data_IF_806585327498
#
_entry.id   IF_806585327498
#
_cell.length_a   1.000
_cell.length_b   1.000
_cell.length_c   1.000
_cell.angle_alpha   90.00
_cell.angle_beta   90.00
_cell.angle_gamma   90.00
#
_symmetry.space_group_name_H-M   'P 1'
#
loop_
_entity.id
_entity.type
_entity.pdbx_description
1 polymer ?
#
# COMPACT_ATOMS: atom_id res chain seq x y z
N UNK A 1 -28.26 23.41 28.89
CA UNK A 1 -27.29 23.18 28.06
C UNK A 1 -26.12 23.58 28.39
N UNK A 2 -25.34 22.79 28.92
CA UNK A 2 -23.80 23.10 29.88
C UNK A 2 -22.71 24.55 29.10
N UNK A 3 -23.17 25.32 28.46
CA UNK A 3 -22.51 26.11 27.82
C UNK A 3 -21.86 27.06 28.82
N UNK A 4 -20.60 27.49 28.16
CA UNK A 4 -19.78 28.56 29.18
C UNK A 4 -20.44 29.45 29.81
N UNK A 5 -21.31 29.88 28.89
CA UNK A 5 -22.18 31.17 30.14
C UNK A 5 -22.94 30.79 31.01
N UNK A 6 -23.60 29.73 30.92
CA UNK A 6 -24.50 28.93 31.99
C UNK A 6 -23.47 28.47 33.29
N UNK A 7 -22.26 27.94 32.71
CA UNK A 7 -20.94 27.59 34.33
C UNK A 7 -20.06 28.98 34.10
N UNK A 8 -19.83 29.61 33.80
CA UNK A 8 -18.96 30.56 34.33
C UNK A 8 -19.92 31.37 35.35
N UNK A 9 -18.78 32.33 36.37
CA UNK A 9 -19.03 32.99 36.77
C UNK A 9 -19.24 34.56 35.89
N UNK A 10 -20.78 34.90 35.78
CA UNK A 10 -20.55 36.10 35.11
C UNK A 10 -20.51 37.51 35.80
N UNK A 11 -19.26 38.25 35.56
CA UNK A 11 -18.92 39.04 36.56
C UNK A 11 -19.90 40.42 35.93
N UNK A 12 -20.29 41.63 36.79
CA UNK A 12 -20.60 42.83 36.49
C UNK A 12 -20.04 43.59 35.53
N UNK A 13 -19.64 43.29 34.46
CA UNK A 13 -18.37 43.86 33.52
C UNK A 13 -19.01 44.90 32.89
N UNK A 14 -20.65 44.70 32.41
CA UNK A 14 -20.95 46.24 31.23
C UNK A 14 -21.42 45.03 30.15
N UNK A 15 -20.76 43.85 30.00
CA UNK A 15 -21.05 43.78 28.46
C UNK A 15 -22.58 42.82 28.72
N UNK A 16 -23.16 42.05 27.77
CA UNK A 16 -24.04 41.90 27.24
C UNK A 16 -23.41 40.27 26.86
N UNK A 17 -24.10 39.27 27.43
CA UNK A 17 -24.20 37.58 27.19
C UNK A 17 -24.54 37.00 26.65
N UNK A 18 -24.25 36.53 25.15
CA UNK A 18 -25.65 36.19 24.24
C UNK A 18 -24.98 34.86 23.67
N UNK A 19 -25.55 33.96 23.37
CA UNK A 19 -25.25 32.30 22.90
C UNK A 19 -25.86 32.29 21.47
N UNK A 20 -25.31 31.80 20.58
CA UNK A 20 -25.20 32.00 18.92
C UNK A 20 -24.41 30.15 18.96
N UNK A 21 -26.05 29.77 18.12
CA UNK A 21 -25.30 28.15 16.93
C UNK A 21 -25.52 28.08 16.25
N UNK A 22 -25.28 27.31 15.32
CA UNK A 22 -25.88 27.22 13.94
C UNK A 22 -24.95 27.67 13.30
N UNK A 23 -23.80 27.31 12.23
CA UNK A 23 -23.28 27.37 11.22
C UNK A 23 -23.28 28.88 10.59
N UNK A 24 -24.34 29.22 10.23
CA UNK A 24 -25.22 30.56 9.36
C UNK A 24 -25.02 31.24 10.42
N UNK A 25 -26.03 31.17 11.41
CA UNK A 25 -25.92 32.39 12.40
C UNK A 25 -24.49 33.08 13.00
N UNK A 26 -23.60 31.84 13.14
CA UNK A 26 -22.45 31.96 13.78
C UNK A 26 -21.69 33.04 12.17
N UNK A 27 -21.86 32.98 11.22
CA UNK A 27 -21.52 33.15 10.13
C UNK A 27 -22.03 35.14 9.93
N UNK A 28 -23.26 34.73 10.17
CA UNK A 28 -23.90 36.39 10.58
C UNK A 28 -23.64 37.29 11.91
N UNK A 29 -23.02 36.44 13.10
CA UNK A 29 -22.60 37.20 14.16
C UNK A 29 -20.85 37.99 14.01
N UNK A 30 -20.43 36.76 12.95
CA UNK A 30 -19.27 36.98 13.16
C UNK A 30 -18.78 38.75 11.69
N UNK A 31 -19.93 38.80 10.75
CA UNK A 31 -20.09 39.53 9.82
C UNK A 31 -20.34 40.66 10.37
N UNK A 32 -21.01 40.68 11.47
CA UNK A 32 -21.89 42.00 12.28
C UNK A 32 -20.53 42.67 13.60
N UNK A 33 -19.96 41.49 13.88
CA UNK A 33 -18.53 42.08 14.69
C UNK A 33 -17.52 42.63 13.63
N UNK A 34 -17.29 42.38 12.69
CA UNK A 34 -16.78 42.72 11.41
C UNK A 34 -17.10 43.85 11.58
N UNK A 35 -17.85 43.94 10.68
CA UNK A 35 -18.66 45.51 10.42
C UNK A 35 -18.58 46.59 11.90
N UNK A 36 -18.43 46.04 12.99
CA UNK A 36 -18.49 46.78 13.69
C UNK A 36 -19.50 47.28 14.61
N UNK A 37 -20.50 46.16 14.47
CA UNK A 37 -22.59 46.45 14.79
C UNK A 37 -22.66 46.43 16.26
N UNK A 38 -21.40 45.86 17.42
CA UNK A 38 -21.44 45.54 18.27
C UNK A 38 -20.34 45.71 19.09
N UNK A 39 -20.60 46.11 20.62
CA UNK A 39 -20.01 46.58 21.22
C UNK A 39 -20.21 46.34 23.08
N UNK A 40 -19.33 45.45 23.44
CA UNK A 40 -19.57 45.01 24.97
C UNK A 40 -19.74 43.81 24.85
N UNK A 41 -19.84 42.98 24.16
CA UNK A 41 -20.03 41.85 23.72
C UNK A 41 -19.60 40.55 24.68
N UNK A 42 -20.22 39.69 25.07
CA UNK A 42 -19.12 38.41 24.87
C UNK A 42 -20.23 37.40 24.55
N UNK A 43 -19.68 36.75 23.61
CA UNK A 43 -20.39 35.60 22.56
C UNK A 43 -19.80 34.25 22.70
N UNK A 44 -20.93 33.56 22.91
CA UNK A 44 -20.65 31.84 22.81
C UNK A 44 -21.34 31.45 21.67
N UNK A 45 -20.60 31.15 20.74
CA UNK A 45 -20.53 30.39 19.44
C UNK A 45 -20.34 28.67 19.36
N UNK A 46 -21.64 28.30 18.72
CA UNK A 46 -21.46 26.83 18.18
C UNK A 46 -22.00 26.90 16.75
N UNK A 47 -21.16 25.67 16.25
CA UNK A 47 -20.83 25.41 14.85
C UNK A 47 -22.22 24.86 14.76
N UNK A 48 -22.62 23.80 15.38
CA UNK A 48 -23.84 22.96 15.22
C UNK A 48 -24.76 23.36 16.19
N UNK A 49 -26.79 23.34 15.56
CA UNK A 49 -27.58 23.65 16.35
C UNK A 49 -27.64 23.02 17.15
N UNK A 50 -28.19 23.67 18.63
CA UNK A 50 -27.67 22.70 19.56
C UNK A 50 -26.69 22.02 20.55
N UNK A 51 -25.53 22.36 19.87
CA UNK A 51 -23.97 22.26 20.07
C UNK A 51 -23.59 20.70 20.44
N UNK A 52 -23.14 20.55 21.29
CA UNK A 52 -22.71 19.03 21.51
C UNK A 52 -24.40 18.10 22.02
N UNK A 53 -25.10 18.41 22.22
CA UNK A 53 -26.43 17.60 22.34
C UNK A 53 -27.17 17.65 21.36
N UNK A 54 -27.43 18.20 20.07
CA UNK A 54 -28.15 18.33 18.89
C UNK A 54 -26.84 17.69 17.91
N UNK A 55 -25.81 17.18 18.20
CA UNK A 55 -24.66 16.58 17.29
C UNK A 55 -25.24 15.71 16.40
N UNK A 56 -25.04 15.03 15.23
CA UNK A 56 -24.97 14.57 14.45
C UNK A 56 -25.65 12.81 14.86
N UNK A 57 -24.72 12.79 15.82
CA UNK A 57 -25.32 10.98 16.16
C UNK A 57 -26.36 11.36 16.75
N UNK A 58 -27.24 12.12 17.17
CA UNK A 58 -28.44 12.08 18.26
C UNK A 58 -29.32 12.12 16.97
N UNK A 59 -29.61 12.22 15.41
CA UNK A 59 -30.05 11.72 14.48
C UNK A 59 -30.72 10.69 14.42
N UNK A 60 -29.50 9.75 14.75
CA UNK A 60 -30.47 7.96 15.18
C UNK A 60 -31.03 7.46 16.02
N UNK A 61 -31.03 8.87 16.68
CA UNK A 61 -32.17 8.53 18.29
C UNK A 61 -33.01 9.24 18.82
N UNK A 62 -33.72 9.53 17.40
CA UNK A 62 -35.32 10.62 17.42
C UNK A 62 -34.60 11.51 18.22
N UNK A 63 -34.07 12.71 18.31
CA UNK A 63 -33.57 14.34 18.68
C UNK A 63 -34.65 14.87 19.29
N UNK A 64 -34.58 14.11 20.29
CA UNK A 64 -36.03 15.17 21.39
C UNK A 64 -35.47 16.59 22.27
N UNK A 65 -34.46 17.82 21.48
CA UNK A 65 -33.95 19.05 22.06
C UNK A 65 -34.37 19.36 23.50
N UNK A 66 -35.43 19.48 23.97
CA UNK A 66 -36.25 19.84 25.32
C UNK A 66 -35.33 18.35 25.99
N UNK A 67 -36.22 17.47 26.06
CA UNK A 67 -35.74 16.23 26.81
C UNK A 67 -34.11 16.15 26.94
N UNK A 68 -33.74 16.08 26.02
CA UNK A 68 -31.93 16.19 26.01
C UNK A 68 -31.43 17.39 27.25
N UNK A 69 -31.75 18.87 26.64
CA UNK A 69 -31.49 19.55 27.40
C UNK A 69 -31.65 19.60 28.73
N UNK A 70 -32.93 18.94 29.45
CA UNK A 70 -33.55 18.78 30.70
C UNK A 70 -32.55 17.41 31.23
N UNK A 71 -31.95 16.88 30.75
CA UNK A 71 -31.48 15.96 31.19
C UNK A 71 -30.13 16.48 31.26
N UNK A 72 -29.20 17.12 30.80
CA UNK A 72 -27.52 17.70 30.90
C UNK A 72 -27.73 18.76 31.95
N UNK A 73 -29.05 19.58 32.00
CA UNK A 73 -29.15 20.47 32.90
C UNK A 73 -29.20 20.13 34.70
N UNK A 74 -29.79 18.79 34.43
CA UNK A 74 -30.19 17.86 35.70
C UNK A 74 -29.08 17.42 36.41
N UNK A 75 -28.75 16.81 35.34
CA UNK A 75 -27.29 16.09 35.51
C UNK A 75 -25.99 17.05 36.11
N UNK A 76 -26.19 17.95 35.49
CA UNK A 76 -24.85 19.11 35.95
C UNK A 76 -25.05 19.64 37.19
N UNK A 77 -25.81 19.68 37.61
CA UNK A 77 -25.98 20.87 39.07
C UNK A 77 -25.58 21.89 38.46
N UNK A 78 -25.08 22.12 40.06
CA UNK A 78 -24.30 23.82 40.68
C UNK A 78 -23.13 23.63 41.21
N UNK A 79 -22.51 22.34 41.31
CA UNK A 79 -21.65 21.63 42.66
C UNK A 79 -20.72 22.02 41.57
N UNK A 80 -19.25 23.03 41.35
CA UNK A 80 -17.96 22.96 41.46
C UNK A 80 -17.52 21.47 41.50
N UNK A 81 -16.76 21.24 40.67
CA UNK A 81 -15.77 19.92 41.31
C UNK A 81 -13.97 20.62 41.57
N UNK A 82 -13.92 19.93 42.51
CA UNK A 82 -11.98 20.24 42.84
C UNK A 82 -11.50 20.38 42.07
N UNK A 83 -10.87 21.74 41.55
CA UNK A 83 -9.71 22.21 40.84
C UNK A 83 -8.10 22.71 41.60
N UNK A 84 -7.25 22.33 41.22
CA UNK A 84 -6.06 23.24 41.74
C UNK A 84 -5.96 24.30 41.64
N UNK A 85 -5.86 25.12 42.97
CA UNK A 85 -5.55 26.71 42.55
C UNK A 85 -4.69 26.89 41.67
N UNK A 86 -4.55 27.51 40.41
CA UNK A 86 -3.49 27.97 39.53
C UNK A 86 -3.01 29.42 39.98
N UNK A 87 -1.92 28.96 39.41
CA UNK A 87 -0.70 30.77 40.62
C UNK A 87 -1.14 31.71 39.49
N UNK A 88 -1.35 33.02 40.42
CA UNK A 88 -1.11 34.29 39.68
C UNK A 88 -0.44 34.02 38.31
N UNK A 89 -0.73 34.79 37.08
CA UNK A 89 -0.99 34.32 36.33
C UNK A 89 -0.84 32.95 35.02
N UNK A 90 -0.58 32.22 35.87
CA UNK A 90 -0.52 30.56 34.92
C UNK A 90 -1.82 31.08 33.93
N UNK A 91 -2.71 31.64 34.13
CA UNK A 91 -3.55 31.75 32.71
C UNK A 91 -3.06 33.08 31.42
N UNK A 92 -2.48 33.61 31.99
CA UNK A 92 -2.24 34.74 31.33
C UNK A 92 -1.33 34.56 30.17
N UNK A 93 -1.89 34.78 28.72
CA UNK A 93 -1.56 34.22 27.37
C UNK A 93 -1.46 35.68 26.83
N UNK A 94 -0.20 36.39 26.29
CA UNK A 94 -0.12 37.76 26.02
C UNK A 94 -0.12 36.98 24.34
N UNK A 95 -0.42 37.33 23.45
CA UNK A 95 -1.06 37.17 21.96
C UNK A 95 -0.59 38.68 21.52
N UNK A 96 0.93 38.43 20.41
CA UNK A 96 1.76 39.50 19.83
C UNK A 96 -0.09 39.83 18.55
N UNK A 97 0.70 41.25 18.08
CA UNK A 97 -0.15 41.01 16.85
C UNK A 97 0.17 39.95 15.91
N UNK A 98 -0.42 38.87 14.98
CA UNK A 98 -0.22 37.99 14.11
C UNK A 98 -0.50 39.08 13.12
N UNK A 99 0.72 39.43 12.32
CA UNK A 99 0.26 40.61 11.24
C UNK A 99 -0.34 39.29 10.24
N UNK A 100 -1.53 39.74 9.71
CA UNK A 100 -2.14 39.20 8.74
C UNK A 100 -1.64 39.77 7.35
N UNK A 101 -0.69 39.07 6.70
CA UNK A 101 -0.41 39.47 5.37
C UNK A 101 -1.85 39.12 4.11
N UNK A 102 -2.85 40.29 4.02
CA UNK A 102 -3.91 40.29 3.27
C UNK A 102 -2.84 40.71 2.06
N UNK A 103 -1.95 40.23 1.32
CA UNK A 103 -1.65 39.81 0.62
C UNK A 103 -2.57 38.90 -0.57
N UNK A 104 -2.70 39.72 -1.74
CA UNK A 104 -3.90 38.92 -2.71
C UNK A 104 -2.83 38.48 -3.81
N UNK A 105 -2.71 36.86 -3.89
CA UNK A 105 -1.92 36.27 -4.68
C UNK A 105 -2.38 36.93 -6.30
N UNK A 106 -1.44 36.64 -7.05
CA UNK A 106 -1.42 36.80 -8.72
C UNK A 106 -2.38 35.86 -9.30
N UNK A 107 -3.02 35.51 -10.34
CA UNK A 107 -3.35 35.01 -11.13
C UNK A 107 -2.52 33.75 -11.15
N UNK A 108 -0.95 34.09 -11.53
CA UNK A 108 -0.04 32.82 -11.73
C UNK A 108 -0.02 31.84 -10.17
N UNK A 109 0.23 32.61 -9.44
CA UNK A 109 0.66 31.79 -7.98
C UNK A 109 -0.95 31.21 -7.22
N UNK A 110 -1.73 31.36 -7.99
CA UNK A 110 -3.00 31.19 -7.63
C UNK A 110 -3.15 29.45 -8.66
N UNK A 111 -2.89 29.61 -9.81
CA UNK A 111 -3.37 28.70 -10.61
C UNK A 111 -1.60 27.30 -10.72
N UNK A 112 -0.96 27.56 -9.82
CA UNK A 112 0.41 26.94 -9.68
C UNK A 112 -0.01 26.07 -8.55
N UNK A 113 -0.98 27.04 -7.28
CA UNK A 113 -1.47 25.93 -6.39
C UNK A 113 -2.37 24.87 -7.20
N UNK A 114 -3.56 25.47 -7.80
CA UNK A 114 -4.11 24.57 -8.30
C UNK A 114 -3.85 23.26 -9.27
N UNK A 115 -2.33 23.68 -9.70
CA UNK A 115 -2.20 22.67 -10.54
C UNK A 115 -1.22 21.41 -9.69
N UNK A 116 -0.78 21.96 -8.01
CA UNK A 116 -0.73 20.97 -7.28
C UNK A 116 -1.86 20.09 -6.69
N UNK A 117 -2.86 20.33 -7.35
CA UNK A 117 -4.24 19.55 -6.65
C UNK A 117 -4.84 19.08 -8.21
N UNK A 118 -3.92 19.28 -8.99
CA UNK A 118 -4.37 18.47 -10.36
C UNK A 118 -5.46 19.21 -11.23
N UNK A 119 -5.52 20.07 -11.03
CA UNK A 119 -6.41 20.99 -11.23
C UNK A 119 -5.56 22.25 -12.32
N UNK A 120 -5.60 21.80 -13.29
CA UNK A 120 -4.79 22.02 -14.54
C UNK A 120 -5.78 23.03 -15.88
N UNK A 121 -7.39 22.45 -15.98
CA UNK A 121 -8.13 23.47 -16.51
C UNK A 121 -9.19 24.31 -15.66
N UNK A 122 -10.20 25.33 -16.09
CA UNK A 122 -11.28 25.74 -15.34
C UNK A 122 -12.34 24.41 -14.76
N UNK A 123 -12.55 23.63 -15.80
CA UNK A 123 -13.17 22.01 -15.40
C UNK A 123 -13.01 21.51 -14.80
N UNK A 124 -11.77 21.59 -13.99
CA UNK A 124 -10.99 20.62 -13.11
C UNK A 124 -11.63 21.49 -11.50
N UNK A 125 -11.73 22.90 -11.28
CA UNK A 125 -12.48 23.43 -10.55
C UNK A 125 -13.74 22.66 -9.86
N UNK A 126 -13.94 21.67 -9.54
CA UNK A 126 -15.54 21.20 -9.00
C UNK A 126 -15.96 22.74 -8.00
N UNK A 127 -15.05 22.88 -7.27
CA UNK A 127 -15.82 23.74 -6.59
C UNK A 127 -16.83 22.96 -5.24
N UNK A 128 -16.72 21.73 -4.97
CA UNK A 128 -17.67 20.79 -3.85
C UNK A 128 -18.15 21.42 -2.99
N UNK A 129 -16.65 22.24 -1.96
CA UNK A 129 -17.23 22.49 -1.00
C UNK A 129 -16.34 21.94 0.09
N UNK A 130 -16.21 20.43 -0.04
CA UNK A 130 -15.86 19.84 1.07
C UNK A 130 -14.46 19.71 1.99
N UNK A 131 -13.60 20.95 1.44
CA UNK A 131 -12.73 21.72 2.32
C UNK A 131 -12.85 22.16 3.06
N UNK A 132 -13.80 23.38 3.06
CA UNK A 132 -14.88 24.40 3.66
C UNK A 132 -14.55 25.71 3.35
N UNK A 133 -14.29 25.93 2.00
CA UNK A 133 -13.53 26.85 0.91
C UNK A 133 -14.92 26.51 -0.07
N UNK A 134 -15.50 27.96 -0.40
CA UNK A 134 -16.62 27.60 -1.43
C UNK A 134 -16.36 27.21 -3.44
N UNK A 135 -15.20 28.01 -2.85
CA UNK A 135 -14.69 27.69 -4.05
C UNK A 135 -12.97 27.22 -4.47
N UNK A 136 -12.32 26.86 -5.27
CA UNK A 136 -11.27 25.78 -5.71
C UNK A 136 -10.27 27.00 -5.31
N UNK A 137 -10.24 28.33 -5.77
CA UNK A 137 -9.80 29.36 -5.89
C UNK A 137 -9.65 30.31 -4.22
N UNK A 138 -10.51 30.12 -3.70
CA UNK A 138 -10.53 30.49 -2.63
C UNK A 138 -10.05 29.71 -1.76
N UNK A 139 -9.90 28.41 -1.87
CA UNK A 139 -8.72 27.52 -1.00
C UNK A 139 -7.42 28.16 -1.20
N UNK A 140 -7.03 27.85 -2.89
CA UNK A 140 -5.95 28.23 -2.86
C UNK A 140 -4.95 29.43 -2.22
N UNK A 141 -6.16 30.53 -2.45
CA UNK A 141 -6.25 32.23 -1.76
C UNK A 141 -5.65 31.43 -0.28
N UNK A 142 -6.29 30.87 0.37
CA UNK A 142 -5.78 30.44 1.86
C UNK A 142 -4.78 29.75 1.92
N UNK A 143 -4.25 28.59 1.15
CA UNK A 143 -3.01 28.03 0.91
C UNK A 143 -1.89 29.04 0.48
N UNK A 144 -2.08 30.26 0.17
CA UNK A 144 -1.19 30.85 -0.22
C UNK A 144 -0.39 32.12 1.22
N UNK A 145 -1.95 31.68 1.38
CA UNK A 145 -1.97 33.06 3.23
C UNK A 145 -1.37 31.60 4.33
N UNK A 146 -1.06 30.57 4.28
CA UNK A 146 -0.82 29.63 5.05
C UNK A 146 -2.12 29.07 6.15
N UNK A 147 -3.08 29.38 5.59
CA UNK A 147 -4.29 28.97 6.39
C UNK A 147 -4.59 27.80 5.68
N UNK A 148 -4.56 27.48 5.14
CA UNK A 148 -4.89 25.96 4.43
C UNK A 148 -3.76 25.39 4.02
N UNK A 149 -3.91 23.43 4.24
CA UNK A 149 -2.83 22.64 2.99
C UNK A 149 -3.24 22.24 2.15
N UNK A 150 -2.17 21.86 1.24
CA UNK A 150 -2.59 21.51 -0.03
C UNK A 150 -3.38 20.13 -0.01
N UNK A 151 -3.39 19.85 0.75
CA UNK A 151 -3.52 18.01 0.85
C UNK A 151 -5.33 18.11 1.53
N UNK A 152 -6.13 18.88 2.16
CA UNK A 152 -6.99 19.28 2.15
C UNK A 152 -8.08 19.28 1.03
N UNK A 153 -7.80 18.38 -0.23
CA UNK A 153 -8.74 18.61 -1.30
C UNK A 153 -8.97 16.61 -1.20
N UNK A 154 -10.19 16.37 -0.60
CA UNK A 154 -10.18 15.36 -0.59
C UNK A 154 -10.86 14.26 -2.17
N UNK A 155 -11.08 15.04 -2.94
CA UNK A 155 -10.83 14.55 -4.64
C UNK A 155 -9.64 14.55 -5.00
N UNK A 156 -9.09 15.39 -4.84
CA UNK A 156 -7.57 15.35 -5.14
C UNK A 156 -6.87 14.07 -4.35
N UNK A 157 -7.27 13.68 -3.24
CA UNK A 157 -6.77 12.44 -2.95
C UNK A 157 -7.20 11.31 -3.21
N UNK A 158 -8.25 11.25 -3.58
CA UNK A 158 -8.82 10.09 -4.27
C UNK A 158 -8.56 9.39 -5.18
N UNK A 159 -8.62 10.87 -6.31
CA UNK A 159 -7.65 10.81 -7.33
C UNK A 159 -6.18 10.02 -7.56
N UNK A 160 -5.66 11.13 -6.49
CA UNK A 160 -4.06 10.25 -6.65
C UNK A 160 -3.74 8.90 -6.39
N UNK A 161 -4.63 8.63 -4.76
CA UNK A 161 -4.62 6.69 -4.56
C UNK A 161 -4.76 5.90 -6.19
N UNK A 162 -6.08 6.37 -6.58
CA UNK A 162 -6.63 5.58 -7.64
C UNK A 162 -5.67 5.72 -8.75
N UNK A 163 -5.16 6.50 -9.28
CA UNK A 163 -4.15 6.69 -9.92
C UNK A 163 -2.44 5.85 -10.07
N UNK A 164 -1.81 6.13 -8.65
CA UNK A 164 -0.90 5.43 -8.41
C UNK A 164 -1.48 3.95 -8.27
N UNK A 165 -2.36 3.46 -8.03
CA UNK A 165 -2.64 1.79 -7.71
C UNK A 165 -2.87 1.48 -9.18
N UNK A 166 -3.68 2.29 -10.14
CA UNK A 166 -4.01 1.87 -11.46
C UNK A 166 -2.50 2.19 -12.44
N UNK A 167 -1.52 2.51 -11.95
CA UNK A 167 -0.24 2.93 -12.52
C UNK A 167 0.58 1.39 -12.23
N UNK A 168 1.09 0.72 -11.22
CA UNK A 168 1.62 -0.20 -10.20
C UNK A 168 0.37 -1.24 -11.29
N UNK A 169 -0.43 -1.58 -11.21
CA UNK A 169 -1.01 -2.60 -11.67
C UNK A 169 -0.68 -2.46 -13.51
N UNK A 170 -0.85 -1.75 -13.99
CA UNK A 170 -0.59 -1.44 -15.81
C UNK A 170 0.99 -1.78 -16.25
N UNK A 171 1.67 -1.31 -15.40
CA UNK A 171 3.18 -1.50 -15.52
C UNK A 171 3.99 -2.49 -14.70
N UNK A 172 3.45 -3.24 -13.63
CA UNK A 172 4.39 -4.47 -13.23
C UNK A 172 4.22 -5.57 -14.37
N UNK A 173 5.33 -6.13 -14.21
CA UNK A 173 5.28 -7.41 -15.36
C UNK A 173 4.80 -8.80 -14.93
N UNK A 174 4.41 -8.63 -13.66
CA UNK A 174 3.57 -9.53 -12.87
C UNK A 174 2.10 -9.87 -13.00
N UNK A 175 1.59 -10.59 -13.43
CA UNK A 175 -0.10 -11.05 -13.62
C UNK A 175 -0.53 -10.63 -11.92
N UNK A 176 -1.37 -10.30 -11.99
CA UNK A 176 -2.09 -9.84 -11.14
C UNK A 176 -3.73 -9.51 -11.12
N UNK A 177 -4.29 -10.98 -10.75
CA UNK A 177 -5.58 -11.57 -10.43
C UNK A 177 -6.25 -11.09 -9.45
N UNK A 178 -7.47 -10.72 -9.15
CA UNK A 178 -8.19 -10.66 -7.95
C UNK A 178 -9.52 -11.28 -7.63
N UNK A 179 -9.78 -11.93 -6.80
CA UNK A 179 -11.14 -12.94 -6.61
C UNK A 179 -11.74 -12.20 -5.16
N UNK A 180 -12.68 -12.91 -5.03
CA UNK A 180 -13.25 -12.32 -3.50
C UNK A 180 -13.56 -14.32 -3.21
N UNK A 181 -13.73 -14.42 -1.78
CA UNK A 181 -13.91 -15.44 -1.39
C UNK A 181 -14.72 -16.68 -1.98
N UNK A 182 -15.74 -15.76 -2.72
CA UNK A 182 -17.05 -17.47 -3.47
C UNK A 182 -15.93 -17.46 -4.92
N UNK A 183 -14.95 -16.90 -5.04
CA UNK A 183 -13.50 -17.32 -6.42
C UNK A 183 -14.35 -16.47 -7.65
N UNK A 184 -15.15 -15.65 -7.88
CA UNK A 184 -15.23 -15.09 -8.77
C UNK A 184 -13.76 -13.42 -8.77
N UNK A 185 -14.38 -13.81 -10.43
CA UNK A 185 -12.75 -12.63 -10.15
C UNK A 185 -13.13 -11.17 -10.58
N UNK A 186 -12.79 -10.31 -9.30
CA UNK A 186 -12.79 -8.87 -9.26
C UNK A 186 -12.48 -7.91 -10.31
N UNK A 187 -11.02 -7.97 -10.17
CA UNK A 187 -9.88 -7.80 -11.45
C UNK A 187 -8.78 -8.15 -11.79
N UNK A 188 -8.56 -7.99 -12.88
CA UNK A 188 -7.57 -8.54 -13.86
C UNK A 188 -6.35 -7.65 -14.30
N UNK A 189 -5.25 -7.42 -14.02
CA UNK A 189 -4.25 -6.89 -14.90
C UNK A 189 -3.60 -6.74 -16.22
N UNK A 190 -3.11 -5.91 -17.33
CA UNK A 190 -2.56 -6.41 -18.33
C UNK A 190 -1.68 -7.48 -18.45
N UNK A 191 -0.85 -7.87 -17.64
CA UNK A 191 0.34 -8.48 -17.40
C UNK A 191 -0.68 -9.96 -17.62
N UNK A 192 -1.24 -10.16 -16.76
CA UNK A 192 -2.37 -11.75 -15.88
C UNK A 192 -2.97 -11.50 -17.26
N UNK A 193 -3.77 -10.78 -17.97
CA UNK A 193 -4.55 -11.01 -19.53
C UNK A 193 -3.31 -11.56 -20.24
N UNK A 194 -2.73 -10.94 -20.46
CA UNK A 194 -0.95 -11.48 -21.48
C UNK A 194 -0.39 -12.87 -21.32
N UNK A 195 -0.66 -13.34 -20.11
CA UNK A 195 0.04 -14.66 -19.34
C UNK A 195 -0.99 -15.90 -19.42
N UNK A 196 -2.41 -15.40 -19.41
CA UNK A 196 -3.76 -16.23 -19.24
C UNK A 196 -4.45 -16.55 -20.98
N UNK A 197 -3.84 -15.39 -21.52
CA UNK A 197 -4.67 -15.43 -23.17
C UNK A 197 -6.24 -14.74 -23.49
N UNK A 198 -6.05 -13.95 -22.03
CA UNK A 198 -7.55 -13.18 -21.71
C UNK A 198 -7.35 -12.13 -22.79
N UNK A 199 -8.59 -11.54 -24.01
CA UNK A 199 -8.87 -10.72 -24.87
C UNK A 199 -8.98 -9.47 -24.06
N UNK A 200 -9.93 -9.22 -23.32
CA UNK A 200 -10.64 -7.97 -22.44
C UNK A 200 -11.04 -8.45 -21.20
N UNK A 201 -11.14 -7.26 -20.41
CA UNK A 201 -11.34 -7.52 -19.25
C UNK A 201 -12.77 -8.02 -18.62
N UNK A 202 -13.33 -7.42 -19.31
CA UNK A 202 -15.22 -8.15 -19.48
C UNK A 202 -15.46 -9.60 -19.88
N UNK A 203 -14.48 -9.85 -20.48
CA UNK A 203 -14.59 -11.19 -20.49
C UNK A 203 -14.79 -12.33 -19.23
N UNK A 204 -14.15 -11.88 -18.39
CA UNK A 204 -13.69 -12.52 -17.27
C UNK A 204 -14.19 -12.00 -15.52
N UNK A 205 -14.54 -10.47 -15.46
CA UNK A 205 -14.82 -9.74 -14.75
C UNK A 205 -16.28 -10.09 -14.44
N UNK A 206 -16.47 -10.61 -12.76
CA UNK A 206 -18.06 -11.58 -12.49
C UNK A 206 -17.81 -12.77 -12.85
N UNK A 207 -16.71 -13.06 -13.46
CA UNK A 207 -16.82 -15.01 -13.89
C UNK A 207 -16.15 -15.97 -12.58
N UNK A 208 -16.56 -16.98 -12.72
CA UNK A 208 -15.73 -17.98 -12.03
C UNK A 208 -14.73 -18.42 -12.37
N UNK A 209 -13.58 -17.96 -11.37
CA UNK A 209 -11.96 -18.42 -11.18
C UNK A 209 -11.49 -19.78 -11.86
N UNK A 210 -12.59 -20.89 -12.15
CA UNK A 210 -12.28 -22.28 -12.75
C UNK A 210 -12.38 -21.88 -14.14
N UNK A 211 -12.70 -21.24 -15.08
CA UNK A 211 -12.73 -20.66 -16.33
C UNK A 211 -11.30 -19.93 -16.65
N UNK A 212 -10.50 -19.65 -16.13
CA UNK A 212 -9.29 -19.15 -16.15
C UNK A 212 -7.75 -20.26 -15.70
N UNK A 213 -8.26 -20.53 -14.21
CA UNK A 213 -7.48 -21.46 -13.90
C UNK A 213 -7.72 -22.43 -12.37
N UNK A 214 -6.83 -23.32 -11.92
CA UNK A 214 -7.17 -24.72 -11.53
C UNK A 214 -7.60 -23.29 -9.91
N UNK A 215 -8.70 -23.50 -9.08
CA UNK A 215 -9.24 -22.72 -7.93
C UNK A 215 -8.23 -23.45 -6.54
N UNK A 216 -8.01 -24.97 -7.02
CA UNK A 216 -7.46 -25.74 -5.75
C UNK A 216 -6.35 -24.91 -5.09
N UNK A 217 -5.37 -23.87 -5.55
CA UNK A 217 -4.44 -23.01 -4.91
C UNK A 217 -5.27 -22.08 -3.98
N UNK A 218 -6.51 -21.36 -4.52
CA UNK A 218 -6.92 -20.56 -3.83
C UNK A 218 -7.66 -20.95 -2.91
N UNK A 219 -8.45 -22.43 -2.84
CA UNK A 219 -8.85 -23.37 -2.04
C UNK A 219 -8.53 -22.88 -0.81
N UNK A 220 -6.96 -23.58 -1.05
CA UNK A 220 -6.21 -23.78 -0.23
C UNK A 220 -5.56 -22.70 0.88
N UNK A 221 -4.99 -21.43 0.23
CA UNK A 221 -5.28 -19.89 0.91
C UNK A 221 -6.39 -19.54 1.41
N UNK A 222 -7.89 -19.91 1.01
CA UNK A 222 -8.60 -20.31 2.07
C UNK A 222 -8.81 -20.16 3.25
N UNK A 223 -8.93 -21.91 3.02
CA UNK A 223 -9.17 -22.58 4.38
C UNK A 223 -7.60 -22.73 5.57
N UNK A 224 -6.21 -22.80 5.05
CA UNK A 224 -5.31 -22.50 5.77
C UNK A 224 -4.76 -21.12 6.02
N UNK A 225 -5.63 -20.55 5.83
CA UNK A 225 -4.78 -18.90 6.17
C UNK A 225 -3.40 -18.61 5.83
N UNK A 226 -2.97 -19.28 5.43
CA UNK A 226 -1.26 -19.01 5.13
C UNK A 226 -1.85 -18.54 3.52
N UNK A 227 -1.02 -17.39 3.65
CA UNK A 227 -0.14 -16.85 1.70
C UNK A 227 0.35 -18.56 1.39
N UNK A 228 0.19 -18.63 -0.19
CA UNK A 228 0.68 -19.67 -0.86
C UNK A 228 2.02 -18.76 -1.47
N UNK A 229 3.08 -18.94 -1.53
CA UNK A 229 4.27 -18.48 -2.24
C UNK A 229 5.26 -18.90 -2.82
N UNK A 230 5.60 -18.97 -3.95
CA UNK A 230 6.38 -19.09 -5.17
C UNK A 230 5.74 -20.58 -5.79
N UNK A 231 4.57 -21.32 -5.46
CA UNK A 231 4.19 -22.38 -6.08
C UNK A 231 4.59 -22.31 -7.86
N UNK A 232 5.29 -22.78 -8.42
CA UNK A 232 5.72 -23.25 -9.65
C UNK A 232 4.97 -24.59 -10.07
N UNK A 233 4.23 -24.16 -10.99
CA UNK A 233 3.62 -24.88 -12.14
C UNK A 233 3.64 -24.66 -13.78
N UNK A 234 3.07 -25.95 -14.56
CA UNK A 234 2.83 -25.62 -15.88
C UNK A 234 1.85 -25.51 -16.75
N UNK A 235 1.53 -24.26 -17.08
CA UNK A 235 0.06 -24.13 -17.02
C UNK A 235 -0.18 -24.65 -18.70
N UNK A 236 -0.29 -25.78 -19.07
CA UNK A 236 -0.98 -26.59 -20.33
C UNK A 236 -1.84 -25.67 -21.10
N UNK A 237 -2.90 -25.17 -20.79
CA UNK A 237 -3.34 -24.19 -21.62
C UNK A 237 -2.75 -23.08 -22.06
N UNK A 238 -1.74 -22.20 -21.38
CA UNK A 238 -1.39 -21.26 -22.19
C UNK A 238 -0.13 -21.71 -22.35
N UNK A 239 0.41 -22.92 -22.38
CA UNK A 239 2.52 -22.77 -22.66
C UNK A 239 3.04 -22.53 -21.96
N UNK A 240 3.03 -22.07 -20.68
CA UNK A 240 3.99 -21.11 -20.18
C UNK A 240 4.03 -21.39 -18.12
N UNK A 241 5.59 -21.69 -18.00
CA UNK A 241 5.58 -21.88 -16.22
C UNK A 241 5.47 -20.81 -15.67
N UNK A 242 4.44 -20.65 -14.82
CA UNK A 242 3.75 -19.75 -13.96
C UNK A 242 4.71 -19.80 -12.42
N UNK A 243 5.04 -19.12 -11.69
CA UNK A 243 5.31 -18.79 -10.36
C UNK A 243 3.75 -18.10 -9.83
N UNK A 244 3.27 -19.29 -9.38
CA UNK A 244 1.83 -18.23 -8.17
C UNK A 244 2.13 -17.75 -7.52
N UNK A 245 1.41 -16.82 -6.72
CA UNK A 245 1.49 -16.20 -5.17
C UNK A 245 0.25 -15.81 -4.72
N UNK A 246 -0.32 -16.55 -3.57
CA UNK A 246 -1.41 -16.03 -3.35
C UNK A 246 -1.72 -15.33 -2.02
N UNK A 247 -1.90 -13.91 -1.44
CA UNK A 247 -2.25 -13.27 -0.22
C UNK A 247 -3.98 -13.10 -0.32
N UNK A 248 -4.29 -13.82 0.91
CA UNK A 248 -5.65 -13.54 1.14
C UNK A 248 -5.83 -12.48 2.17
N UNK A 249 -6.82 -11.44 1.80
CA UNK A 249 -6.65 -10.33 2.81
C UNK A 249 -7.96 -10.29 3.44
N UNK A 250 -7.91 -10.92 4.76
CA UNK A 250 -9.07 -10.80 5.69
C UNK A 250 -9.70 -9.79 5.82
N UNK A 251 -9.70 -8.78 5.53
CA UNK A 251 -9.94 -7.24 5.95
C UNK A 251 -11.05 -6.96 4.91
N UNK A 252 -10.52 -7.08 4.03
CA UNK A 252 -11.35 -6.99 2.69
C UNK A 252 -12.32 -8.03 1.62
N UNK A 253 -11.86 -9.00 2.11
CA UNK A 253 -12.73 -10.51 1.83
C UNK A 253 -12.22 -10.85 0.31
N UNK A 254 -10.71 -10.54 -0.30
CA UNK A 254 -10.75 -10.71 -1.39
C UNK A 254 -8.96 -11.34 -1.11
N UNK A 255 -8.92 -12.80 -2.64
CA UNK A 255 -7.28 -13.06 -2.23
C UNK A 255 -6.73 -12.37 -3.58
N UNK A 256 -5.19 -12.09 -3.57
CA UNK A 256 -4.44 -11.46 -4.69
C UNK A 256 -3.68 -12.23 -5.02
N UNK A 257 -3.54 -12.91 -6.39
CA UNK A 257 -2.97 -13.75 -7.03
C UNK A 257 -2.28 -12.87 -7.68
N UNK A 258 -0.69 -13.23 -7.98
CA UNK A 258 0.66 -12.63 -8.50
C UNK A 258 1.42 -13.81 -9.06
N UNK A 259 0.97 -14.03 -10.70
CA UNK A 259 1.42 -14.52 -11.40
C UNK A 259 2.94 -14.16 -12.23
N UNK A 260 4.31 -14.71 -12.17
CA UNK A 260 4.88 -14.47 -12.72
C UNK A 260 5.60 -15.52 -14.03
N UNK A 261 5.56 -15.23 -14.79
CA UNK A 261 6.21 -15.69 -16.00
C UNK A 261 7.41 -16.43 -16.28
N UNK A 262 8.11 -17.48 -15.47
CA UNK A 262 8.90 -18.01 -15.21
C UNK A 262 8.97 -19.08 -16.10
N UNK A 263 9.00 -18.82 -17.56
CA UNK A 263 9.39 -19.99 -18.53
C UNK A 263 10.49 -20.03 -19.19
N UNK A 264 11.21 -18.68 -19.50
CA UNK A 264 12.48 -18.23 -19.83
C UNK A 264 13.38 -19.24 -18.61
N UNK A 265 13.33 -18.85 -17.83
CA UNK A 265 14.44 -19.41 -16.90
C UNK A 265 14.19 -20.64 -16.27
N UNK A 266 12.93 -21.30 -16.62
CA UNK A 266 12.93 -22.69 -16.63
C UNK A 266 13.34 -23.71 -17.74
N UNK A 267 13.52 -23.09 -18.65
CA UNK A 267 13.83 -23.32 -20.08
C UNK A 267 15.24 -23.39 -20.02
N UNK A 268 16.13 -22.53 -19.47
CA UNK A 268 17.27 -22.15 -19.82
C UNK A 268 18.22 -23.38 -18.02
N UNK A 269 17.10 -23.32 -17.57
CA UNK A 269 18.05 -24.16 -16.33
C UNK A 269 17.51 -26.13 -16.77
N UNK A 270 16.25 -26.31 -17.76
CA UNK A 270 16.64 -27.53 -18.14
C UNK A 270 17.89 -27.87 -19.12
N UNK A 271 17.85 -26.76 -20.22
CA UNK A 271 19.23 -26.89 -21.03
C UNK A 271 20.76 -27.03 -20.24
N UNK A 272 20.47 -26.14 -19.39
CA UNK A 272 22.27 -26.05 -18.59
C UNK A 272 21.88 -27.70 -17.79
N UNK A 273 21.02 -28.32 -17.67
CA UNK A 273 20.89 -29.69 -16.83
C UNK A 273 20.80 -30.65 -18.06
N UNK A 274 20.41 -30.78 -19.20
CA UNK A 274 20.94 -31.67 -20.56
C UNK A 274 22.16 -31.22 -20.72
N UNK A 275 22.85 -30.43 -21.12
CA UNK A 275 24.29 -30.23 -21.30
C UNK A 275 25.38 -30.96 -20.06
N UNK A 276 24.75 -30.18 -19.04
CA UNK A 276 25.16 -30.74 -17.74
C UNK A 276 25.86 -32.70 -17.75
N UNK A 277 24.38 -33.44 -17.78
CA UNK A 277 24.14 -34.66 -17.66
C UNK A 277 25.10 -35.36 -19.06
N UNK A 278 25.45 -34.70 -20.18
CA UNK A 278 25.45 -35.19 -21.62
C UNK A 278 27.49 -34.92 -21.25
N UNK A 279 27.91 -33.84 -20.51
CA UNK A 279 29.13 -33.43 -20.07
C UNK A 279 30.11 -34.85 -19.09
N UNK A 280 29.07 -34.88 -17.99
CA UNK A 280 29.27 -36.24 -17.03
C UNK A 280 29.34 -37.71 -17.99
N UNK A 281 28.45 -38.01 -19.00
CA UNK A 281 28.96 -38.91 -19.57
C UNK A 281 29.95 -38.74 -21.14
N UNK A 282 30.23 -38.06 -21.15
CA UNK A 282 31.55 -37.85 -22.02
C UNK A 282 32.40 -37.97 -21.19
N UNK A 283 32.62 -37.75 -19.89
CA UNK A 283 33.69 -37.32 -19.02
C UNK A 283 33.93 -39.27 -18.47
N UNK A 284 32.76 -39.92 -18.29
CA UNK A 284 32.60 -41.07 -18.07
C UNK A 284 33.43 -41.89 -19.15
N UNK A 285 33.32 -41.47 -20.43
CA UNK A 285 33.40 -42.35 -21.27
C UNK A 285 35.29 -41.94 -21.73
N UNK A 286 35.59 -40.84 -22.01
CA UNK A 286 36.68 -40.21 -21.64
C UNK A 286 37.78 -41.46 -20.67
N UNK A 287 37.06 -41.55 -19.01
CA UNK A 287 37.76 -42.15 -18.06
C UNK A 287 37.94 -43.35 -18.43
N UNK A 288 37.06 -44.01 -18.90
CA UNK A 288 37.01 -45.34 -19.74
C UNK A 288 37.91 -45.91 -20.35
N UNK A 289 38.36 -44.85 -21.52
CA UNK A 289 38.90 -44.93 -22.50
C UNK A 289 40.38 -44.95 -22.25
N UNK A 290 40.42 -44.15 -21.22
CA UNK A 290 42.03 -43.77 -20.56
C UNK A 290 42.73 -44.75 -19.47
N UNK A 291 42.00 -45.62 -19.18
CA UNK A 291 41.71 -46.83 -18.05
C UNK A 291 42.15 -47.84 -19.61
N UNK A 292 41.48 -48.46 -20.31
CA UNK A 292 41.70 -49.06 -21.14
C UNK A 292 43.76 -48.81 -21.83
N UNK A 293 43.64 -47.94 -22.29
CA UNK A 293 45.04 -47.48 -22.80
C UNK A 293 45.88 -48.04 -21.45
N UNK A 294 45.85 -47.15 -20.25
CA UNK A 294 46.46 -48.23 -18.96
C UNK A 294 47.09 -49.14 -19.25
N UNK A 295 45.77 -49.99 -18.73
CA UNK A 295 45.69 -51.06 -19.21
C UNK A 295 46.46 -52.15 -20.45
N UNK A 296 47.07 -51.61 -21.63
CA UNK A 296 47.68 -51.99 -22.70
C UNK A 296 48.45 -51.96 -22.49
N UNK A 297 48.88 -49.98 -21.85
CA UNK A 297 50.45 -49.77 -21.46
C UNK A 297 51.12 -51.17 -20.45
N UNK A 298 50.16 -51.58 -19.09
CA UNK A 298 50.32 -52.07 -18.49
C UNK A 298 50.80 -53.50 -18.88
N UNK A 299 50.20 -54.04 -19.64
CA UNK A 299 50.27 -55.48 -20.43
C UNK A 299 51.69 -55.36 -21.02
N UNK A 300 52.05 -54.53 -22.42
CA UNK A 300 53.46 -54.28 -22.96
C UNK A 300 54.54 -54.14 -22.03
N UNK A 301 54.27 -53.57 -20.26
CA UNK A 301 54.92 -53.50 -19.86
C UNK A 301 55.55 -54.67 -19.15
N UNK A 302 54.95 -55.17 -18.76
CA UNK A 302 54.70 -56.42 -18.31
C UNK A 302 55.24 -57.46 -19.09
N UNK A 303 55.14 -58.03 -20.42
CA UNK A 303 55.70 -58.77 -21.48
C UNK A 303 57.27 -58.12 -20.99
N UNK A 304 57.68 -56.78 -21.70
CA UNK A 304 59.07 -56.55 -22.22
C UNK A 304 59.50 -56.72 -20.94
N UNK A 305 59.18 -56.66 -19.18
CA UNK A 305 60.05 -56.72 -18.17
C UNK A 305 59.95 -58.28 -17.90
N UNK A 306 59.21 -59.26 -18.22
CA UNK A 306 59.54 -60.62 -18.52
C UNK A 306 59.89 -60.71 -19.40
N UNK A 307 60.38 -60.27 -20.46
CA UNK A 307 61.39 -60.29 -21.63
C UNK A 307 63.02 -60.52 -21.09
N UNK A 308 62.83 -59.38 -20.66
CA UNK A 308 64.26 -58.59 -19.76
C UNK A 308 64.67 -59.34 -19.06
N UNK A 309 63.68 -59.83 -18.19
CA UNK A 309 64.35 -60.55 -17.13
C UNK A 309 65.35 -62.25 -17.63
N UNK A 310 64.14 -62.69 -18.50
CA UNK A 310 64.42 -63.99 -19.22
C UNK A 310 65.88 -63.52 -19.81
N UNK A 311 66.34 -62.86 -20.41
CA UNK A 311 67.23 -61.98 -20.97
C UNK A 311 68.83 -62.17 -19.98
N UNK A 312 67.92 -61.05 -18.97
CA UNK A 312 68.79 -61.33 -18.03
C UNK A 312 69.52 -62.58 -16.91
N UNK A 313 68.78 -63.08 -16.94
CA UNK A 313 68.59 -64.48 -16.07
C UNK A 313 69.27 -65.53 -17.28
N UNK A 314 69.04 -65.72 -18.57
CA UNK A 314 69.90 -66.33 -19.42
C UNK A 314 71.84 -65.65 -19.13
N UNK A 315 71.88 -64.65 -19.34
CA UNK A 315 73.02 -63.43 -19.08
C UNK A 315 73.63 -64.28 -18.14
N UNK A 316 73.23 -63.65 -16.66
CA UNK A 316 73.23 -64.43 -15.54
C UNK A 316 74.06 -65.90 -15.68
N UNK A 317 73.03 -66.64 -16.34
CA UNK A 317 73.65 -68.23 -16.32
C UNK A 317 74.72 -68.68 -17.07
N UNK A 318 74.51 -67.78 -17.84
CA UNK A 318 76.53 -68.27 -19.08
C UNK A 318 77.48 -67.50 -18.25
N UNK A 319 77.13 -66.37 -17.49
CA UNK A 319 77.80 -65.82 -16.72
C UNK A 319 79.02 -66.61 -15.82
N UNK A 320 77.74 -67.50 -15.03
CA UNK A 320 78.42 -68.76 -13.85
C UNK A 320 78.56 -69.47 -14.44
N UNK A 321 78.20 -70.10 -15.73
CA UNK A 321 78.69 -71.14 -16.42
C UNK A 321 80.68 -70.75 -16.81
N UNK A 322 80.33 -69.84 -17.44
CA UNK A 322 82.13 -69.42 -17.67
C UNK A 322 83.16 -69.00 -16.64
N UNK A 323 82.21 -69.03 -15.14
CA UNK A 323 83.12 -68.83 -14.30
C UNK A 323 83.39 -70.09 -13.38
N UNK A 324 83.31 -71.29 -14.53
CA UNK A 324 82.70 -72.83 -13.99
C UNK A 324 83.95 -73.69 -14.63
N UNK A 325 84.25 -72.67 -15.91
CA UNK A 325 85.62 -73.80 -16.42
C UNK A 325 87.06 -73.09 -16.21
#
# INVERSE_FOLDING_TARGET
MGGILKTMDIPETGHTCLSVDGTENCRAALEDIAAGNIKNCFLEMSACAGSCIGGPVMEKYNNSPVRHYQAVTTYAGKRDFAVDSLSEGALTRRHGYIGVPNVVPSESEIREILAKTGKLKPEDELNCGSCGYNTCREKAIAVYRGKADISMCLPFLMEKTERFSNNILRHTPNGILVVNEDLEVQQVNAAAMSMLHIRQEGDVLGEQLIRIMDPQPFLNALDNGKSIREQRDYYAEYNKYLELTIVHDRTTHILIAILRDVTTEEESRREKELISRQTVEIADRVVEKQMRVVQEIASLLGETTAETKIALTKLKESITNAENE
#
